data_IF_629655854685
#
_entry.id   IF_629655854685
#
_cell.length_a   1.000
_cell.length_b   1.000
_cell.length_c   1.000
_cell.angle_alpha   90.00
_cell.angle_beta   90.00
_cell.angle_gamma   90.00
#
_symmetry.space_group_name_H-M   'P 1'
#
loop_
_entity.id
_entity.type
_entity.pdbx_description
1 polymer ?
#
# COMPACT_ATOMS: atom_id res chain seq x y z
N UNK A 1 3.11 -30.46 2.81
CA UNK A 1 3.25 -29.98 4.26
C UNK A 1 1.53 -29.52 3.65
N UNK A 2 0.19 -30.56 4.62
CA UNK A 2 -0.91 -29.37 4.89
C UNK A 2 -1.09 -28.65 5.60
N UNK A 3 -1.62 -26.94 5.09
CA UNK A 3 -2.01 -25.96 5.52
C UNK A 3 -3.10 -26.42 7.13
N UNK A 4 -2.30 -24.89 7.67
CA UNK A 4 -2.75 -25.01 9.20
C UNK A 4 -3.56 -23.59 9.16
N UNK A 5 -4.60 -22.86 8.75
CA UNK A 5 -5.27 -21.80 8.98
C UNK A 5 -5.14 -21.22 10.07
N UNK A 6 -4.79 -21.55 11.39
CA UNK A 6 -4.50 -21.17 12.77
C UNK A 6 -3.08 -20.62 12.66
N UNK A 7 -2.73 -20.65 12.22
CA UNK A 7 -1.50 -19.51 12.14
C UNK A 7 -1.66 -18.02 12.05
N UNK A 8 -2.04 -18.10 11.01
CA UNK A 8 -3.19 -16.43 10.64
C UNK A 8 -4.41 -16.37 12.01
N UNK A 9 -5.02 -17.24 12.22
CA UNK A 9 -5.99 -16.89 13.08
C UNK A 9 -5.62 -16.60 14.37
N UNK A 10 -4.19 -16.87 14.81
CA UNK A 10 -3.78 -16.67 16.14
C UNK A 10 -2.83 -15.31 16.05
N UNK A 11 -1.80 -15.38 14.44
CA UNK A 11 -1.82 -14.06 14.73
C UNK A 11 -2.23 -12.84 14.53
N UNK A 12 -3.77 -13.25 14.14
CA UNK A 12 -4.61 -11.76 14.02
C UNK A 12 -4.83 -11.08 15.22
N UNK A 13 -4.89 -12.37 16.48
CA UNK A 13 -5.01 -11.46 17.75
C UNK A 13 -3.99 -11.10 18.42
N UNK A 14 -2.85 -11.14 18.23
CA UNK A 14 -1.53 -10.72 18.67
C UNK A 14 -1.97 -9.13 17.77
N UNK A 15 -1.59 -9.06 16.43
CA UNK A 15 -1.65 -7.93 15.40
C UNK A 15 -2.81 -6.89 16.32
N UNK A 16 -4.17 -7.63 16.43
CA UNK A 16 -5.22 -6.35 16.95
C UNK A 16 -5.40 -6.44 18.62
N UNK A 17 -4.16 -7.37 19.25
CA UNK A 17 -3.72 -6.37 20.34
C UNK A 17 -2.38 -5.07 20.21
N UNK A 18 -2.12 -5.47 19.41
CA UNK A 18 -0.61 -4.43 19.07
C UNK A 18 -1.56 -3.23 18.78
N UNK A 19 -2.90 -3.17 17.99
CA UNK A 19 -3.77 -1.88 17.37
C UNK A 19 -4.21 -1.12 19.05
N UNK A 20 -5.04 -2.30 19.64
CA UNK A 20 -5.35 -1.99 20.72
C UNK A 20 -4.94 -1.36 21.85
N UNK A 21 -3.70 -1.56 22.29
CA UNK A 21 -2.80 -1.06 23.16
C UNK A 21 -2.33 0.23 22.49
N UNK A 22 -2.19 0.26 20.77
CA UNK A 22 -1.81 1.98 20.80
C UNK A 22 -3.32 2.78 20.89
N UNK A 23 -4.55 2.26 20.34
CA UNK A 23 -5.49 3.28 20.24
C UNK A 23 -5.63 3.71 22.31
N UNK A 24 -5.58 2.71 23.03
CA UNK A 24 -5.84 3.23 24.31
C UNK A 24 -4.49 4.35 24.69
N UNK A 25 -3.56 3.79 24.36
CA UNK A 25 -2.63 4.57 24.90
C UNK A 25 -2.89 5.99 23.86
N UNK A 26 -3.26 5.75 22.71
CA UNK A 26 -4.04 7.69 22.21
C UNK A 26 -4.89 8.48 22.76
N UNK A 27 -5.39 7.63 23.71
CA UNK A 27 -6.60 8.06 24.37
C UNK A 27 -6.47 8.31 25.37
N UNK A 28 -5.34 7.53 26.31
CA UNK A 28 -4.81 8.40 27.38
C UNK A 28 -3.81 9.40 27.34
N UNK A 29 -3.07 9.45 25.81
CA UNK A 29 -2.47 10.71 25.95
C UNK A 29 -3.17 12.33 25.55
N UNK A 30 -4.53 11.64 25.02
CA UNK A 30 -5.42 12.75 24.76
C UNK A 30 -5.94 13.67 26.64
N UNK A 31 -6.26 12.68 26.97
CA UNK A 31 -6.46 12.78 28.21
C UNK A 31 -5.48 13.42 29.54
N UNK A 32 -4.17 12.95 29.31
CA UNK A 32 -3.11 12.90 30.23
C UNK A 32 -1.75 12.83 29.35
N UNK A 33 -1.34 13.81 28.83
CA UNK A 33 0.21 13.75 28.26
C UNK A 33 0.78 12.70 28.81
N UNK A 34 1.44 11.66 28.35
CA UNK A 34 2.32 10.64 29.24
C UNK A 34 3.01 10.19 27.82
N UNK A 35 4.38 11.50 27.57
CA UNK A 35 5.07 10.92 27.08
C UNK A 35 5.90 9.58 26.46
N UNK A 36 5.93 8.61 27.17
CA UNK A 36 6.56 7.22 27.49
C UNK A 36 5.64 6.10 26.53
N UNK A 37 4.30 6.62 26.94
CA UNK A 37 3.42 5.07 26.85
C UNK A 37 3.08 4.83 25.17
N UNK A 38 2.54 6.29 24.44
CA UNK A 38 2.11 6.44 22.91
C UNK A 38 3.70 6.10 22.52
N UNK A 39 4.36 6.30 22.96
CA UNK A 39 6.23 6.04 21.89
C UNK A 39 6.09 4.69 22.03
N UNK A 40 6.09 3.55 23.31
CA UNK A 40 6.53 2.14 23.27
C UNK A 40 5.05 1.30 22.38
N UNK A 41 3.44 1.95 22.49
CA UNK A 41 2.68 1.43 21.31
C UNK A 41 2.78 1.62 20.36
N UNK A 42 3.73 2.72 20.02
CA UNK A 42 3.88 2.96 18.70
C UNK A 42 4.86 2.14 17.91
N UNK A 43 5.69 1.58 19.09
CA UNK A 43 6.81 0.79 18.33
C UNK A 43 6.73 -0.83 18.37
N UNK A 44 5.19 -1.18 19.30
CA UNK A 44 4.21 -2.45 19.22
C UNK A 44 3.95 -2.73 17.80
N UNK A 45 3.28 -1.46 17.17
CA UNK A 45 2.90 -1.62 15.98
C UNK A 45 3.97 -1.78 15.13
N UNK A 46 5.15 -0.66 15.21
CA UNK A 46 6.49 -0.83 14.60
C UNK A 46 6.82 -2.73 14.39
N UNK A 47 6.88 -2.85 15.44
CA UNK A 47 7.25 -4.33 15.69
C UNK A 47 6.61 -5.79 14.55
N UNK A 48 5.23 -4.73 14.22
CA UNK A 48 4.58 -6.11 13.25
C UNK A 48 5.87 -6.02 12.03
N UNK A 49 5.66 -7.65 11.35
CA UNK A 49 6.06 -7.62 10.21
C UNK A 49 5.08 -7.01 9.04
N UNK A 50 5.69 -7.12 7.71
CA UNK A 50 5.31 -6.46 6.59
C UNK A 50 3.33 -7.55 5.85
N UNK A 51 3.11 -8.55 6.73
CA UNK A 51 2.22 -9.19 5.90
C UNK A 51 1.19 -9.31 7.54
N UNK A 52 1.52 -8.86 8.45
CA UNK A 52 0.65 -8.13 9.57
C UNK A 52 0.53 -7.09 9.44
N UNK A 53 1.29 -6.09 8.74
CA UNK A 53 0.55 -4.53 8.52
C UNK A 53 -0.16 -4.79 7.46
N UNK A 54 -0.09 -6.16 6.68
CA UNK A 54 -1.24 -5.97 5.67
C UNK A 54 -2.36 -6.19 6.01
N UNK A 55 -2.61 -7.00 7.42
CA UNK A 55 -4.08 -7.66 7.98
C UNK A 55 -4.34 -5.80 8.37
N UNK A 56 -3.51 -5.17 8.90
CA UNK A 56 -4.43 -4.07 9.39
C UNK A 56 -4.78 -2.70 8.70
N UNK A 57 -3.81 -2.71 7.14
CA UNK A 57 -3.99 -2.20 6.13
C UNK A 57 -5.74 -3.36 5.74
N UNK A 58 -5.78 -4.31 5.72
CA UNK A 58 -7.03 -5.09 4.79
C UNK A 58 -8.52 -4.28 5.86
N UNK A 59 -8.29 -3.14 7.07
CA UNK A 59 -9.45 -2.44 7.39
C UNK A 59 -9.19 -1.08 7.31
N UNK A 60 -9.96 -0.17 6.66
CA UNK A 60 -9.93 1.14 6.24
C UNK A 60 -9.86 1.76 7.53
N UNK A 61 -10.59 1.34 8.58
CA UNK A 61 -10.48 2.15 9.65
C UNK A 61 -9.21 2.08 10.47
N UNK A 62 -8.49 1.11 10.61
CA UNK A 62 -7.74 0.42 11.24
C UNK A 62 -6.47 0.87 10.87
N UNK A 63 -6.25 1.08 9.53
CA UNK A 63 -5.06 2.13 8.89
C UNK A 63 -5.61 3.58 8.66
N UNK A 64 -6.73 3.83 8.30
CA UNK A 64 -6.90 5.35 8.59
C UNK A 64 -6.36 5.84 10.10
N UNK A 65 -6.68 5.11 11.37
CA UNK A 65 -6.34 5.73 12.45
C UNK A 65 -4.76 5.58 12.56
N UNK A 66 -4.22 4.59 12.38
CA UNK A 66 -2.60 4.28 12.13
C UNK A 66 -1.66 5.64 11.58
N UNK A 67 -2.59 6.03 10.06
CA UNK A 67 -1.90 7.00 9.34
C UNK A 67 -2.28 8.60 9.54
N UNK A 68 -3.44 8.64 10.46
CA UNK A 68 -3.30 9.96 11.08
C UNK A 68 -3.02 10.26 12.40
N UNK A 69 -1.74 9.44 12.78
CA UNK A 69 -0.72 9.92 14.00
C UNK A 69 -0.26 10.61 13.92
N UNK A 70 0.25 11.77 14.30
CA UNK A 70 0.84 13.22 14.45
C UNK A 70 2.36 12.60 13.71
N UNK A 71 2.70 11.92 14.47
CA UNK A 71 4.44 11.58 14.13
C UNK A 71 4.14 11.61 12.91
N UNK A 72 5.32 12.21 12.14
CA UNK A 72 5.63 11.75 10.65
C UNK A 72 6.89 10.79 10.31
N UNK A 73 7.42 10.30 11.45
CA UNK A 73 8.43 9.26 11.52
C UNK A 73 7.67 8.12 11.87
N UNK A 74 6.68 8.35 12.39
CA UNK A 74 6.06 6.74 12.33
C UNK A 74 4.77 6.12 11.52
N UNK A 75 4.53 7.38 10.52
CA UNK A 75 3.41 6.81 9.92
C UNK A 75 4.98 6.52 8.37
N UNK A 76 5.95 6.80 7.85
CA UNK A 76 6.63 6.87 7.39
C UNK A 76 7.77 5.57 7.37
N UNK A 77 7.92 5.29 8.80
CA UNK A 77 8.48 4.41 9.05
C UNK A 77 7.42 2.47 9.01
N UNK A 78 6.16 3.18 8.94
CA UNK A 78 5.25 2.15 8.93
C UNK A 78 4.58 2.11 7.49
N UNK A 79 4.55 2.86 6.77
CA UNK A 79 4.81 2.62 5.43
C UNK A 79 6.13 2.13 4.36
N UNK A 80 7.12 2.41 4.71
CA UNK A 80 8.76 1.91 4.43
C UNK A 80 8.14 -0.10 4.70
N UNK A 81 8.13 -0.31 6.18
CA UNK A 81 8.13 -1.51 6.61
C UNK A 81 6.95 -2.28 6.02
N UNK A 82 5.74 -1.65 5.75
CA UNK A 82 4.49 -2.32 4.77
C UNK A 82 5.21 -3.02 3.89
N UNK A 83 5.63 -1.67 2.65
CA UNK A 83 6.41 -2.52 1.59
C UNK A 83 7.60 -3.16 1.36
N UNK A 84 8.26 -3.52 2.92
CA UNK A 84 9.64 -3.81 3.03
C UNK A 84 10.54 -3.30 2.44
N UNK A 85 10.38 -1.50 2.37
CA UNK A 85 11.37 -1.00 1.52
C UNK A 85 12.50 -0.68 2.20
N UNK A 86 13.62 -1.38 1.85
CA UNK A 86 15.19 -0.95 1.85
C UNK A 86 15.35 0.57 1.78
N UNK A 87 16.14 1.18 2.83
CA UNK A 87 17.06 2.70 2.40
C UNK A 87 17.18 2.63 1.26
N UNK A 88 18.24 1.78 0.80
CA UNK A 88 18.59 1.77 -0.48
C UNK A 88 17.73 1.87 -1.55
N UNK A 89 16.32 1.21 -1.45
CA UNK A 89 15.04 1.55 -2.17
C UNK A 89 14.97 2.98 -2.55
N UNK A 90 14.51 3.70 -1.41
CA UNK A 90 14.00 5.07 -1.31
C UNK A 90 15.44 6.29 -1.84
N UNK A 91 16.92 5.91 -1.60
CA UNK A 91 17.94 6.48 -1.82
C UNK A 91 17.67 6.56 -3.28
N UNK A 92 17.58 5.46 -3.93
CA UNK A 92 17.66 5.16 -5.36
C UNK A 92 16.63 6.15 -5.88
N UNK A 93 15.00 6.03 -5.40
CA UNK A 93 13.91 6.24 -6.46
C UNK A 93 13.79 7.83 -5.91
N UNK A 94 14.30 8.19 -4.73
CA UNK A 94 14.58 9.34 -4.23
C UNK A 94 15.49 10.27 -4.90
N UNK A 95 16.70 9.87 -5.03
CA UNK A 95 17.99 10.49 -5.56
C UNK A 95 18.41 11.25 -3.96
N UNK A 96 18.48 10.47 -2.99
CA UNK A 96 18.96 11.09 -1.81
C UNK A 96 20.48 9.88 -1.61
N UNK A 97 20.79 10.74 -0.54
CA UNK A 97 22.38 10.34 0.22
C UNK A 97 21.42 9.55 1.60
N UNK A 98 22.28 8.93 1.70
CA UNK A 98 22.28 7.29 2.77
C UNK A 98 21.63 8.48 4.14
N UNK A 99 22.44 9.41 4.36
CA UNK A 99 21.79 10.66 5.86
C UNK A 99 20.45 10.68 5.40
N UNK A 100 20.08 11.60 4.06
CA UNK A 100 19.05 12.29 3.92
C UNK A 100 17.76 11.29 3.88
N UNK A 101 18.16 9.80 3.96
CA UNK A 101 17.12 9.24 4.01
C UNK A 101 16.77 8.75 5.42
N UNK A 102 17.86 8.83 6.16
CA UNK A 102 17.29 8.66 7.58
C UNK A 102 17.03 9.97 8.66
N UNK A 103 17.66 10.97 7.73
CA UNK A 103 16.80 11.95 8.28
C UNK A 103 15.20 12.37 7.70
N UNK A 104 14.83 12.22 6.61
CA UNK A 104 13.10 11.96 5.72
C UNK A 104 12.86 10.74 6.64
N UNK A 105 13.60 9.39 7.52
CA UNK A 105 12.79 8.63 8.27
C UNK A 105 12.34 8.92 9.30
N UNK A 106 13.23 9.24 10.18
CA UNK A 106 13.27 9.70 11.68
C UNK A 106 13.81 10.98 12.23
N UNK A 107 13.59 12.27 11.18
CA UNK A 107 13.38 13.57 11.30
C UNK A 107 12.30 14.28 10.91
N UNK A 108 11.37 13.70 10.48
CA UNK A 108 10.53 14.66 10.04
C UNK A 108 10.70 15.60 9.03
N UNK A 109 11.82 15.50 7.95
CA UNK A 109 12.31 16.32 7.03
C UNK A 109 11.26 16.27 5.66
N UNK A 110 10.42 17.38 6.05
CA UNK A 110 9.82 17.45 4.31
C UNK A 110 10.68 17.54 3.05
N UNK A 111 10.61 16.31 2.24
CA UNK A 111 11.77 16.50 1.08
C UNK A 111 11.35 17.37 -0.01
N UNK A 112 12.35 17.90 -0.60
CA UNK A 112 11.82 18.82 -1.86
C UNK A 112 11.66 18.77 -2.73
N UNK A 113 10.87 19.35 -3.75
CA UNK A 113 10.15 18.65 -4.87
C UNK A 113 10.57 18.48 -5.63
N UNK A 114 10.49 17.07 -6.80
CA UNK A 114 9.24 16.77 -6.79
C UNK A 114 9.19 15.17 -5.66
N UNK A 115 10.02 14.88 -5.02
CA UNK A 115 10.46 14.06 -3.60
C UNK A 115 8.92 13.97 -2.99
N UNK A 116 7.89 14.86 -2.79
CA UNK A 116 6.93 14.38 -1.27
C UNK A 116 6.26 13.31 -2.54
N UNK A 117 5.78 13.81 -3.89
CA UNK A 117 5.04 13.28 -4.57
C UNK A 117 5.31 11.48 -5.45
N UNK A 118 6.82 11.38 -5.31
CA UNK A 118 7.52 10.76 -5.79
C UNK A 118 7.41 9.42 -3.91
N UNK A 119 7.75 9.99 -3.16
CA UNK A 119 7.58 9.70 -1.81
C UNK A 119 5.73 8.39 -1.76
N UNK A 120 5.08 9.79 -2.30
CA UNK A 120 3.47 8.98 -2.67
C UNK A 120 3.33 7.64 -3.45
N UNK A 121 3.94 7.59 -4.28
CA UNK A 121 4.07 6.05 -5.19
C UNK A 121 4.70 5.20 -4.04
N UNK A 122 6.16 5.51 -3.97
CA UNK A 122 6.79 4.57 -2.96
C UNK A 122 5.56 3.80 -1.38
N UNK A 123 5.05 5.03 -1.04
CA UNK A 123 4.29 4.32 0.18
C UNK A 123 3.07 4.11 -0.53
N UNK A 124 2.39 4.35 -1.31
CA UNK A 124 0.71 4.24 -2.01
C UNK A 124 0.01 5.13 -0.78
N UNK A 125 0.04 6.27 -0.47
CA UNK A 125 -0.03 7.14 0.25
C UNK A 125 -0.36 8.54 -0.10
N UNK A 126 -1.15 9.24 -0.04
CA UNK A 126 -1.32 10.73 -0.17
C UNK A 126 -0.47 11.51 0.01
N UNK A 127 0.40 12.14 -0.62
CA UNK A 127 1.60 12.56 -0.25
C UNK A 127 1.24 13.68 0.99
N UNK A 128 0.44 14.49 1.36
CA UNK A 128 0.64 15.07 2.76
C UNK A 128 0.27 14.36 4.01
N UNK A 129 -0.08 13.21 3.84
CA UNK A 129 -0.14 12.00 5.06
C UNK A 129 1.34 11.81 5.08
N UNK A 130 2.10 11.61 4.40
CA UNK A 130 3.44 11.30 4.93
C UNK A 130 4.83 12.54 4.63
N UNK A 131 3.89 13.69 4.79
CA UNK A 131 5.21 14.73 4.52
C UNK A 131 4.37 16.03 5.68
N UNK A 132 3.44 15.94 6.10
CA UNK A 132 2.67 17.11 7.14
C UNK A 132 2.33 16.10 8.35
N UNK A 133 2.72 16.88 9.24
CA UNK A 133 2.13 16.20 10.69
C UNK A 133 0.66 16.42 10.90
N UNK A 134 -0.05 18.02 10.05
CA UNK A 134 -1.19 18.02 10.07
C UNK A 134 -1.79 18.00 8.68
N UNK A 135 -2.08 16.84 7.88
CA UNK A 135 -2.60 16.87 6.38
C UNK A 135 -3.86 17.58 6.14
N UNK A 136 -4.04 17.78 5.33
CA UNK A 136 -5.96 18.52 4.81
C UNK A 136 -6.62 17.82 4.76
N UNK A 137 -7.69 17.49 5.28
CA UNK A 137 -8.82 16.33 5.18
C UNK A 137 -9.46 16.02 4.15
N UNK A 138 -9.35 17.73 3.15
CA UNK A 138 -9.36 17.53 2.02
C UNK A 138 -8.45 17.07 0.81
N UNK A 139 -7.13 16.78 1.35
CA UNK A 139 -6.33 16.39 0.33
C UNK A 139 -6.30 15.16 -0.09
N UNK A 140 -7.00 14.15 0.85
CA UNK A 140 -7.04 13.31 1.07
C UNK A 140 -7.33 12.21 -0.28
N UNK A 141 -8.63 12.77 -1.24
CA UNK A 141 -9.74 12.36 -2.25
C UNK A 141 -8.74 11.90 -3.74
N UNK A 142 -8.33 12.63 -3.69
CA UNK A 142 -7.67 12.81 -5.55
C UNK A 142 -5.65 12.30 -5.53
N UNK A 143 -5.64 11.61 -5.97
CA UNK A 143 -3.91 11.50 -6.13
C UNK A 143 -3.69 11.98 -7.51
N UNK A 144 -3.77 13.43 -7.65
CA UNK A 144 -3.21 13.47 -8.81
C UNK A 144 -1.27 13.78 -8.93
N UNK A 145 -0.83 13.04 -8.44
CA UNK A 145 0.64 13.19 -7.77
C UNK A 145 1.23 12.52 -9.00
N UNK A 146 0.58 11.35 -9.07
CA UNK A 146 1.28 10.91 -10.39
C UNK A 146 1.29 11.27 -11.98
N UNK A 147 0.77 12.06 -12.20
CA UNK A 147 1.10 13.21 -13.05
C UNK A 147 1.46 14.00 -13.14
N UNK A 148 2.54 13.88 -12.27
CA UNK A 148 3.29 15.41 -12.36
C UNK A 148 4.88 14.93 -12.67
N UNK A 149 5.57 15.68 -12.86
CA UNK A 149 6.69 15.41 -13.98
C UNK A 149 7.86 14.83 -13.20
N UNK A 150 8.09 13.99 -13.68
CA UNK A 150 9.06 12.88 -12.55
C UNK A 150 8.61 12.11 -11.79
N UNK A 151 7.64 12.34 -11.56
CA UNK A 151 7.04 11.53 -10.68
C UNK A 151 6.40 10.05 -10.87
N UNK A 152 5.84 9.41 -12.26
CA UNK A 152 5.36 8.27 -13.01
C UNK A 152 6.20 8.70 -14.49
N UNK A 153 6.19 7.07 -14.95
CA UNK A 153 6.29 6.98 -16.19
C UNK A 153 5.44 7.03 -17.06
N UNK A 154 5.04 7.58 -18.24
CA UNK A 154 3.96 7.28 -19.18
C UNK A 154 4.17 6.41 -19.78
N UNK A 155 3.26 4.86 -20.40
CA UNK A 155 3.52 3.63 -20.41
C UNK A 155 2.16 3.42 -20.81
N UNK A 156 2.20 2.58 -21.92
CA UNK A 156 1.23 1.20 -22.68
C UNK A 156 0.88 -0.06 -21.50
N UNK A 157 -0.22 -0.36 -22.11
CA UNK A 157 -1.00 -1.48 -21.12
C UNK A 157 0.04 -2.89 -21.80
N UNK A 158 0.61 -2.66 -23.15
CA UNK A 158 1.40 -4.00 -23.52
C UNK A 158 2.97 -4.15 -23.44
N UNK A 159 3.05 -3.33 -22.61
CA UNK A 159 4.31 -2.55 -22.28
C UNK A 159 4.50 -2.76 -20.80
N UNK A 160 3.45 -3.02 -19.74
CA UNK A 160 3.34 -2.90 -18.34
C UNK A 160 4.51 -4.20 -17.85
N UNK A 161 4.23 -5.59 -18.36
CA UNK A 161 4.66 -6.56 -17.99
C UNK A 161 6.32 -6.49 -18.07
N UNK A 162 6.49 -6.06 -19.27
CA UNK A 162 8.08 -5.89 -19.51
C UNK A 162 8.66 -4.94 -18.70
N UNK A 163 7.94 -3.81 -18.11
CA UNK A 163 8.31 -2.65 -16.89
C UNK A 163 8.98 -3.38 -15.76
N UNK A 164 8.14 -4.45 -14.91
CA UNK A 164 8.40 -5.43 -14.17
C UNK A 164 10.04 -5.40 -14.26
N UNK A 165 10.85 -6.18 -15.00
CA UNK A 165 12.39 -6.28 -14.77
C UNK A 165 13.50 -5.08 -14.37
N UNK A 166 12.64 -4.19 -14.80
CA UNK A 166 13.49 -2.73 -14.96
C UNK A 166 13.23 -2.03 -13.22
N UNK A 167 12.25 -2.61 -12.61
CA UNK A 167 11.53 -2.22 -11.09
C UNK A 167 12.45 -2.60 -10.31
N UNK A 168 13.15 -2.00 -9.51
CA UNK A 168 14.39 -2.73 -8.28
C UNK A 168 13.60 -2.27 -7.07
N UNK A 169 12.28 -2.04 -6.73
CA UNK A 169 11.08 -1.75 -5.64
C UNK A 169 9.80 -1.23 -6.02
N UNK A 170 9.18 -0.17 -6.37
CA UNK A 170 8.40 0.30 -5.93
C UNK A 170 8.41 2.05 -7.34
N UNK A 171 7.42 1.20 -8.76
CA UNK A 171 7.59 2.34 -9.53
C UNK A 171 6.18 2.76 -9.68
N UNK A 172 6.04 4.33 -10.09
CA UNK A 172 4.72 4.21 -10.47
C UNK A 172 4.21 4.61 -12.35
N UNK A 173 3.09 4.69 -12.30
CA UNK A 173 2.94 5.05 -14.03
C UNK A 173 1.63 5.45 -14.15
N UNK A 174 1.72 6.27 -15.40
CA UNK A 174 0.71 6.33 -16.40
C UNK A 174 -0.12 5.92 -17.30
N UNK A 175 -1.30 5.29 -17.49
CA UNK A 175 -1.27 4.46 -18.67
C UNK A 175 -2.33 4.71 -19.50
N UNK A 176 -1.74 5.13 -20.70
CA UNK A 176 -1.99 5.85 -22.01
C UNK A 176 -2.92 5.33 -22.24
N UNK A 177 -3.38 3.96 -22.28
CA UNK A 177 -4.36 3.49 -23.22
C UNK A 177 -4.97 2.42 -22.35
N UNK A 178 -4.92 2.92 -21.17
CA UNK A 178 -5.67 1.82 -19.82
C UNK A 178 -7.37 1.65 -20.46
N UNK A 179 -7.91 2.13 -21.10
CA UNK A 179 -9.75 2.56 -21.37
C UNK A 179 -9.80 1.39 -22.48
N UNK A 180 -9.14 0.32 -22.79
CA UNK A 180 -8.58 -0.71 -23.91
C UNK A 180 -8.89 -1.47 -22.56
N UNK A 181 -8.59 -1.68 -21.76
CA UNK A 181 -8.97 -3.25 -20.66
C UNK A 181 -10.11 -2.30 -19.68
N UNK A 182 -10.16 -1.33 -19.20
CA UNK A 182 -10.89 -0.95 -18.43
C UNK A 182 -12.23 -0.02 -18.81
N UNK A 183 -12.65 -0.57 -19.68
CA UNK A 183 -14.16 0.26 -20.57
C UNK A 183 -14.72 1.29 -19.73
N UNK A 184 -15.04 1.06 -18.34
CA UNK A 184 -15.54 1.73 -17.20
C UNK A 184 -15.34 3.14 -16.84
N UNK A 185 -13.69 3.25 -16.95
CA UNK A 185 -13.13 4.18 -16.54
C UNK A 185 -13.51 5.52 -17.78
N UNK A 186 -13.13 6.62 -17.34
CA UNK A 186 -13.44 7.85 -18.65
C UNK A 186 -12.20 9.11 -18.60
N UNK A 187 -11.07 8.65 -17.64
CA UNK A 187 -9.98 9.07 -17.40
C UNK A 187 -8.46 8.24 -18.08
N UNK A 188 -7.63 8.79 -17.66
CA UNK A 188 -5.97 8.27 -17.55
C UNK A 188 -6.30 7.75 -15.65
N UNK A 189 -6.06 6.04 -16.22
CA UNK A 189 -5.39 5.31 -14.75
C UNK A 189 -3.70 5.20 -14.44
N UNK A 190 -3.98 5.16 -13.27
CA UNK A 190 -2.45 4.98 -13.33
C UNK A 190 -2.15 3.88 -12.82
N UNK A 191 -1.14 3.37 -12.12
CA UNK A 191 -0.53 2.40 -11.24
C UNK A 191 0.86 2.17 -10.45
N UNK A 192 1.10 0.98 -10.13
CA UNK A 192 2.50 1.17 -9.59
C UNK A 192 2.67 -0.37 -9.77
N UNK A 193 3.82 -1.06 -10.42
CA UNK A 193 4.56 -2.25 -9.43
C UNK A 193 5.17 -2.24 -8.29
N UNK A 194 4.87 -3.11 -7.88
CA UNK A 194 5.59 -3.73 -6.52
C UNK A 194 6.09 -4.72 -6.67
N UNK A 195 7.45 -4.94 -6.11
CA UNK A 195 8.69 -5.64 -6.58
C UNK A 195 9.37 -6.31 -4.99
N UNK A 196 8.92 -5.62 -3.76
CA UNK A 196 9.69 -5.64 -2.40
C UNK A 196 9.41 -7.29 -1.52
N UNK A 197 7.99 -7.27 -2.18
CA UNK A 197 7.84 -8.74 -1.22
C UNK A 197 8.75 -9.96 -1.70
N UNK A 198 9.09 -10.84 -0.78
CA UNK A 198 9.65 -12.13 -1.12
C UNK A 198 8.67 -12.67 -1.71
N UNK A 199 7.40 -13.01 -1.32
CA UNK A 199 6.08 -13.88 -1.57
C UNK A 199 5.81 -13.53 -3.48
N UNK A 200 5.51 -12.38 -3.46
CA UNK A 200 4.93 -11.85 -5.22
C UNK A 200 5.57 -10.56 -5.48
N UNK A 201 5.48 -10.34 -6.78
CA UNK A 201 5.71 -9.17 -7.59
C UNK A 201 4.01 -8.76 -7.66
N UNK A 202 3.60 -7.29 -8.15
CA UNK A 202 2.38 -7.14 -8.37
C UNK A 202 2.16 -5.80 -9.05
N UNK A 203 1.46 -5.87 -9.94
CA UNK A 203 1.05 -4.10 -10.42
C UNK A 203 -0.48 -4.03 -10.35
N UNK A 204 -0.57 -3.09 -9.68
CA UNK A 204 -2.08 -2.41 -8.55
C UNK A 204 -2.52 -1.11 -9.64
N UNK A 205 -3.61 -1.76 -10.35
CA UNK A 205 -4.07 -0.75 -11.02
C UNK A 205 -4.85 0.39 -10.27
N UNK A 206 -4.80 1.42 -10.17
CA UNK A 206 -5.50 2.46 -9.55
C UNK A 206 -7.25 2.84 -10.41
N UNK A 207 -8.24 2.26 -10.04
CA UNK A 207 -9.76 3.24 -10.86
C UNK A 207 -10.22 3.85 -10.12
N UNK A 208 -10.74 3.93 -10.40
CA UNK A 208 -12.06 5.13 -10.17
C UNK A 208 -12.74 4.58 -9.75
N UNK A 209 -13.67 3.61 -10.19
CA UNK A 209 -15.27 2.40 -10.19
C UNK A 209 -14.25 1.30 -10.17
N UNK A 210 -14.99 -0.15 -8.99
CA UNK A 210 -15.07 -1.02 -8.81
C UNK A 210 -14.93 -2.01 -10.73
N UNK A 211 -13.88 -2.64 -10.71
CA UNK A 211 -14.14 -3.94 -11.76
C UNK A 211 -14.74 -4.29 -11.75
N UNK A 212 -15.46 -5.01 -12.87
CA UNK A 212 -15.99 -6.34 -12.94
C UNK A 212 -15.10 -7.39 -13.38
N UNK A 213 -15.02 -8.36 -12.33
CA UNK A 213 -13.67 -9.23 -13.06
C UNK A 213 -14.17 -10.56 -13.23
N UNK A 214 -15.17 -10.61 -14.90
CA UNK A 214 -15.68 -11.37 -15.44
C UNK A 214 -14.35 -12.38 -16.36
N UNK A 215 -14.52 -13.63 -16.96
CA UNK A 215 -14.05 -14.13 -17.66
C UNK A 215 -13.03 -13.62 -18.78
N UNK A 216 -13.91 -12.51 -19.10
CA UNK A 216 -12.92 -11.34 -20.28
C UNK A 216 -12.03 -10.45 -19.99
N UNK A 217 -12.14 -10.08 -18.96
CA UNK A 217 -11.05 -9.17 -18.36
C UNK A 217 -9.97 -9.89 -18.09
N UNK A 218 -10.05 -11.20 -17.20
CA UNK A 218 -9.25 -12.27 -16.49
C UNK A 218 -8.75 -12.88 -17.59
N UNK A 219 -9.29 -12.83 -19.02
CA UNK A 219 -8.47 -13.66 -20.15
C UNK A 219 -7.42 -12.29 -20.39
N UNK A 220 -7.86 -11.60 -20.80
CA UNK A 220 -7.08 -10.02 -20.89
C UNK A 220 -6.05 -9.65 -20.47
N UNK A 221 -6.14 -9.57 -19.25
CA UNK A 221 -4.75 -9.51 -18.00
C UNK A 221 -3.97 -10.62 -18.02
N UNK A 222 -4.77 -11.69 -18.56
CA UNK A 222 -3.38 -13.04 -19.02
C UNK A 222 -2.49 -12.67 -19.76
N UNK A 223 -3.42 -12.28 -20.69
CA UNK A 223 -2.45 -12.36 -22.06
C UNK A 223 -1.84 -10.97 -22.33
N UNK A 224 -1.70 -10.21 -21.05
CA UNK A 224 -0.96 -9.05 -20.73
C UNK A 224 -0.14 -9.64 -19.42
N UNK A 225 0.10 -10.26 -18.60
CA UNK A 225 0.26 -10.57 -18.02
C UNK A 225 0.69 -12.31 -17.63
N UNK A 226 1.48 -12.76 -18.55
CA UNK A 226 1.34 -14.45 -18.76
C UNK A 226 1.85 -14.82 -17.42
N UNK A 227 2.34 -14.46 -16.69
CA UNK A 227 3.07 -14.83 -15.34
C UNK A 227 1.80 -15.10 -14.44
N UNK A 228 1.15 -13.64 -14.04
CA UNK A 228 0.12 -13.60 -13.24
C UNK A 228 -0.63 -15.01 -12.82
N UNK A 229 -0.92 -15.23 -11.64
CA UNK A 229 -1.53 -16.50 -11.39
C UNK A 229 -2.86 -16.04 -10.38
N UNK A 230 -3.14 -14.41 -9.83
CA UNK A 230 -3.93 -14.13 -9.44
C UNK A 230 -4.42 -12.61 -9.53
N UNK A 231 -5.52 -12.39 -9.27
CA UNK A 231 -6.66 -10.97 -9.67
C UNK A 231 -7.25 -10.58 -8.81
N UNK A 232 -6.90 -9.72 -8.19
CA UNK A 232 -7.61 -9.55 -6.94
C UNK A 232 -8.24 -7.90 -6.82
N UNK A 233 -9.10 -7.43 -5.98
CA UNK A 233 -9.60 -6.44 -6.18
C UNK A 233 -9.42 -5.88 -4.85
N UNK A 234 -8.66 -4.66 -4.00
CA UNK A 234 -8.94 -4.14 -3.12
C UNK A 234 -9.23 -2.80 -2.97
N UNK A 235 -9.83 -2.05 -1.96
CA UNK A 235 -10.19 -0.40 -1.72
C UNK A 235 -8.20 0.24 -1.68
N UNK A 236 -8.58 1.53 -2.36
CA UNK A 236 -7.43 2.28 -2.05
C UNK A 236 -7.88 3.14 -0.82
N UNK A 237 -6.34 3.24 0.05
CA UNK A 237 -6.51 3.78 1.46
C UNK A 237 -6.47 5.43 1.18
N UNK A 238 -7.28 6.20 2.46
CA UNK A 238 -7.44 7.24 2.00
C UNK A 238 -8.54 7.60 0.74
N UNK A 239 -8.95 6.84 -0.17
CA UNK A 239 -9.39 7.43 -1.39
C UNK A 239 -11.25 6.68 -1.34
N UNK A 240 -12.45 7.30 -1.67
CA UNK A 240 -13.76 7.18 -1.63
C UNK A 240 -13.57 5.60 -1.78
N UNK A 241 -14.45 5.08 -1.00
CA UNK A 241 -14.74 3.73 -0.95
C UNK A 241 -15.10 3.21 -2.63
N UNK A 242 -15.63 3.86 -3.39
CA UNK A 242 -16.15 3.75 -4.68
C UNK A 242 -15.31 3.30 -5.15
N UNK A 243 -13.87 3.57 -5.22
CA UNK A 243 -12.42 4.06 -5.88
C UNK A 243 -11.32 2.49 -5.15
N UNK A 244 -11.21 1.53 -6.36
CA UNK A 244 -10.70 0.36 -6.12
C UNK A 244 -8.91 0.45 -6.99
N UNK A 245 -8.48 -0.68 -6.57
CA UNK A 245 -7.07 -0.88 -7.01
C UNK A 245 -7.34 -2.61 -7.36
N UNK A 246 -6.82 -2.67 -8.39
CA UNK A 246 -6.90 -4.07 -9.10
C UNK A 246 -5.63 -4.65 -9.27
N UNK A 247 -5.73 -5.40 -8.29
CA UNK A 247 -3.88 -6.18 -8.04
C UNK A 247 -3.77 -7.45 -9.28
N UNK A 248 -2.79 -7.63 -9.52
CA UNK A 248 -1.98 -8.68 -10.91
C UNK A 248 -1.21 -9.21 -10.17
N UNK A 249 -0.97 -10.16 -10.02
CA UNK A 249 -0.18 -11.00 -8.90
C UNK A 249 0.52 -11.47 -9.30
N UNK A 250 2.20 -11.77 -9.37
CA UNK A 250 3.20 -13.29 -9.88
C UNK A 250 3.52 -13.28 -8.87
N UNK A 251 3.79 -14.57 -9.04
CA UNK A 251 4.13 -15.42 -7.81
C UNK A 251 5.71 -15.25 -7.62
N UNK A 252 6.22 -15.49 -6.48
CA UNK A 252 7.72 -15.66 -6.29
C UNK A 252 8.32 -17.00 -6.32
N UNK A 253 7.36 -17.60 -4.76
CA UNK A 253 7.49 -18.72 -4.19
C UNK A 253 6.23 -18.90 -3.89
N UNK A 254 5.60 -19.55 -4.02
CA UNK A 254 4.32 -20.18 -3.60
C UNK A 254 4.27 -21.65 -2.44
N UNK A 255 5.70 -21.62 -2.22
CA UNK A 255 5.66 -22.42 -0.97
C UNK A 255 5.86 -21.77 0.13
N UNK A 256 6.09 -20.54 0.14
CA UNK A 256 6.39 -20.10 1.13
C UNK A 256 5.04 -19.47 2.02
N UNK A 257 5.11 -19.91 3.59
CA UNK A 257 3.92 -20.30 3.95
C UNK A 257 3.24 -18.57 4.22
N UNK A 258 3.88 -17.54 4.49
CA UNK A 258 3.28 -16.45 4.04
C UNK A 258 2.88 -15.80 2.56
N UNK A 259 3.12 -16.66 1.56
CA UNK A 259 2.15 -16.23 0.57
C UNK A 259 1.12 -16.54 0.10
N UNK A 260 0.56 -17.70 0.91
CA UNK A 260 -0.76 -18.02 0.83
C UNK A 260 -1.24 -17.64 2.09
N UNK A 261 -1.40 -16.88 3.25
CA UNK A 261 -1.84 -16.24 4.41
C UNK A 261 -1.88 -14.89 3.74
N UNK A 262 -0.97 -14.17 3.22
CA UNK A 262 -1.23 -13.17 2.55
C UNK A 262 -2.55 -12.84 1.15
N UNK A 263 -2.61 -14.25 0.67
CA UNK A 263 -3.48 -14.30 -0.29
C UNK A 263 -4.60 -14.64 0.29
N UNK A 264 -4.77 -14.96 1.40
CA UNK A 264 -6.16 -15.72 1.89
C UNK A 264 -6.40 -14.35 2.44
N UNK A 265 -5.76 -13.32 2.95
CA UNK A 265 -6.15 -12.01 3.95
C UNK A 265 -6.67 -11.31 2.60
N UNK A 266 -5.85 -11.25 1.53
CA UNK A 266 -6.16 -10.03 0.60
C UNK A 266 -7.77 -10.40 -0.32
N UNK A 267 -8.05 -12.08 -0.55
CA UNK A 267 -8.73 -12.54 -1.12
C UNK A 267 -10.67 -12.62 0.01
N UNK A 268 -10.15 -13.26 0.79
CA UNK A 268 -11.21 -13.59 1.87
C UNK A 268 -11.53 -12.49 2.96
N UNK A 269 -11.01 -12.32 3.64
CA UNK A 269 -10.86 -11.34 4.61
C UNK A 269 -11.36 -9.76 4.12
N UNK A 270 -10.96 -9.38 3.09
CA UNK A 270 -11.08 -8.12 2.64
C UNK A 270 -12.21 -7.79 1.91
N UNK A 271 -13.03 -8.97 1.17
CA UNK A 271 -14.03 -9.04 0.47
C UNK A 271 -15.32 -8.96 1.80
N UNK A 272 -15.19 -10.05 2.68
CA UNK A 272 -16.20 -9.59 3.98
C UNK A 272 -16.34 -8.74 4.90
N UNK A 273 -15.05 -7.77 4.86
CA UNK A 273 -15.14 -6.56 5.87
C UNK A 273 -16.36 -5.43 4.79
N UNK A 274 -15.84 -5.47 3.57
CA UNK A 274 -16.66 -4.32 2.31
C UNK A 274 -17.85 -4.98 1.75
N UNK A 275 -18.08 -5.92 1.59
CA UNK A 275 -19.29 -5.98 0.70
C UNK A 275 -20.14 -6.56 1.99
N UNK A 276 -19.70 -6.80 3.50
CA UNK A 276 -21.05 -6.69 4.47
C UNK A 276 -21.60 -5.47 5.04
N UNK A 277 -20.80 -4.49 4.53
CA UNK A 277 -21.39 -3.17 4.54
C UNK A 277 -22.71 -2.36 3.93
N UNK A 278 -22.40 -3.17 2.67
CA UNK A 278 -23.10 -2.47 1.21
C UNK A 278 -24.27 -3.72 1.04
N UNK A 279 -24.58 -4.00 2.48
CA UNK A 279 -26.23 -5.07 2.33
C UNK A 279 -26.68 -4.61 4.07
#
# INVERSE_FOLDING_TARGET
>A
MTFDPIMYKTNRSEVHQALNEYLNALKMDSENPRLGLLVKARLKVLGLCHYELLILQSSIEHWKILMSDPSLTFRRELCAKLYKLKNTDIMNELELSSGAVSNLLKKSTLPIWPRPFKLTVLFGHPWQLINYESPDPNSLPESPEYFEEGVSQHVHLKELAKKRSEVSSIRGYVIADALELFKQESTAVTGRWVTTYPEFDYFDFHLNHEPLIDNVLRGALKELFPLAKHVITTYRPFKPESKRALWVIVPKDETLPSYAGMLHELKEYRERTEYHRLK
#
